data_IF_769627604605
#
_entry.id   IF_769627604605
#
_cell.length_a   1.000
_cell.length_b   1.000
_cell.length_c   1.000
_cell.angle_alpha   90.00
_cell.angle_beta   90.00
_cell.angle_gamma   90.00
#
_symmetry.space_group_name_H-M   'P 1'
#
loop_
_entity.id
_entity.type
_entity.pdbx_description
1 polymer ?
#
# COMPACT_ATOMS: atom_id res chain seq x y z
N UNK A 1 22.71 -6.45 29.90
CA UNK A 1 23.94 -6.47 29.41
C UNK A 1 23.76 -4.62 29.78
N UNK A 2 24.82 -4.78 31.06
CA UNK A 2 24.67 -3.54 31.95
C UNK A 2 26.11 -2.81 31.16
N UNK A 3 25.90 -1.87 30.98
CA UNK A 3 26.96 -0.73 30.64
C UNK A 3 26.79 0.52 31.70
N UNK A 4 27.79 0.31 32.72
CA UNK A 4 29.05 0.90 33.58
C UNK A 4 29.14 2.22 32.87
N UNK A 5 29.00 3.30 33.07
CA UNK A 5 29.82 4.73 33.44
C UNK A 5 31.18 4.74 34.22
N UNK A 6 32.54 4.98 33.02
CA UNK A 6 33.40 5.12 33.84
C UNK A 6 34.02 7.00 34.67
N UNK A 7 34.14 7.08 35.76
CA UNK A 7 34.72 8.11 36.32
C UNK A 7 35.96 8.12 36.45
N UNK A 8 36.48 9.38 36.06
CA UNK A 8 38.17 9.59 36.15
C UNK A 8 38.35 10.02 37.48
N UNK A 9 39.52 10.01 37.63
CA UNK A 9 40.52 10.04 39.05
C UNK A 9 41.51 10.82 38.40
N UNK A 10 41.90 11.94 39.33
CA UNK A 10 42.63 12.95 39.13
C UNK A 10 44.64 12.40 38.71
N UNK A 11 45.17 12.33 38.08
CA UNK A 11 46.94 12.49 38.25
C UNK A 11 47.37 13.63 38.42
N UNK A 12 48.03 13.41 40.14
CA UNK A 12 49.10 14.65 40.39
C UNK A 12 50.26 14.23 39.72
N UNK A 13 50.73 15.43 39.50
CA UNK A 13 51.78 15.86 38.63
C UNK A 13 53.30 15.72 40.27
N UNK A 14 54.55 14.95 40.51
CA UNK A 14 55.65 15.48 40.85
C UNK A 14 56.55 15.11 39.83
N UNK A 15 57.33 15.58 39.84
CA UNK A 15 59.21 16.30 40.09
C UNK A 15 59.99 17.35 39.54
N UNK A 16 61.19 17.87 40.75
CA UNK A 16 61.43 18.93 41.21
C UNK A 16 62.52 18.37 40.19
N UNK A 17 63.51 19.27 39.88
CA UNK A 17 65.40 19.87 39.93
C UNK A 17 65.78 20.20 38.54
N UNK A 18 66.58 21.10 38.42
CA UNK A 18 67.62 21.57 39.30
C UNK A 18 68.41 23.07 39.10
N UNK A 19 68.26 24.14 39.48
CA UNK A 19 69.56 25.11 39.67
C UNK A 19 69.83 25.92 38.53
N UNK A 20 70.16 27.39 39.09
CA UNK A 20 70.63 28.25 38.12
C UNK A 20 71.01 29.96 38.42
N UNK A 21 72.09 29.76 39.31
CA UNK A 21 72.42 31.48 40.06
C UNK A 21 72.13 32.75 38.99
N UNK A 22 71.97 33.30 39.33
CA UNK A 22 72.61 34.90 39.84
C UNK A 22 71.79 36.29 39.38
N UNK A 23 72.37 36.96 40.17
CA UNK A 23 71.57 38.79 40.07
C UNK A 23 72.32 39.46 39.02
N UNK A 24 71.58 40.62 38.22
CA UNK A 24 72.03 41.65 38.72
C UNK A 24 70.91 42.73 38.05
N UNK A 25 70.54 43.50 38.76
CA UNK A 25 70.04 44.65 39.03
C UNK A 25 70.08 45.19 37.04
N UNK A 26 68.67 45.43 36.32
CA UNK A 26 69.46 45.74 34.82
C UNK A 26 68.24 46.66 34.17
N UNK A 27 67.91 48.03 34.48
CA UNK A 27 66.42 48.49 33.97
C UNK A 27 65.57 48.29 32.70
N UNK A 28 64.24 48.20 32.80
CA UNK A 28 63.78 48.37 31.81
C UNK A 28 62.83 47.21 31.34
N UNK A 29 61.04 46.80 31.33
CA UNK A 29 60.17 46.22 30.56
C UNK A 29 58.90 46.40 30.98
N UNK A 30 58.96 47.67 31.52
CA UNK A 30 57.46 48.06 31.25
C UNK A 30 56.78 48.07 29.88
N UNK A 31 57.36 47.69 28.68
CA UNK A 31 56.60 47.38 27.44
C UNK A 31 56.88 45.45 26.93
N UNK A 32 56.15 45.27 28.14
CA UNK A 32 56.15 43.65 28.04
C UNK A 32 54.45 43.36 28.79
N UNK A 33 54.55 44.54 30.06
CA UNK A 33 52.54 43.86 30.19
C UNK A 33 51.51 44.68 29.84
N UNK A 34 51.95 45.99 28.82
CA UNK A 34 51.06 46.04 28.20
C UNK A 34 50.39 45.45 27.04
N UNK A 35 51.04 44.66 26.39
CA UNK A 35 51.02 43.66 25.37
C UNK A 35 50.17 42.51 26.15
N UNK A 36 50.30 42.04 27.14
CA UNK A 36 49.75 40.71 27.96
C UNK A 36 48.69 40.92 27.76
N UNK A 37 48.12 42.13 28.93
CA UNK A 37 46.73 42.85 29.47
C UNK A 37 45.53 42.58 28.16
N UNK A 38 46.49 43.64 27.07
CA UNK A 38 45.60 43.54 25.87
C UNK A 38 45.54 42.33 25.02
N UNK A 39 46.39 41.22 25.01
CA UNK A 39 46.30 40.10 24.25
C UNK A 39 45.64 38.87 25.14
N UNK A 40 45.09 39.26 26.62
CA UNK A 40 44.21 38.54 27.37
C UNK A 40 42.49 38.87 26.83
N UNK A 41 42.68 40.04 27.05
CA UNK A 41 41.15 40.57 26.66
C UNK A 41 40.93 40.54 25.15
N UNK A 42 41.57 40.45 24.41
CA UNK A 42 41.58 39.69 22.70
C UNK A 42 41.09 38.24 22.90
N UNK A 43 41.88 37.33 23.56
CA UNK A 43 41.37 36.19 23.26
C UNK A 43 40.36 35.81 24.73
N UNK A 44 39.78 36.43 25.72
CA UNK A 44 38.42 36.51 26.39
C UNK A 44 37.74 36.75 25.37
N UNK A 45 37.78 37.48 24.58
CA UNK A 45 36.75 38.29 23.59
C UNK A 45 36.43 36.92 22.97
N UNK A 46 37.50 36.67 21.88
CA UNK A 46 37.03 35.78 20.85
C UNK A 46 36.74 34.27 21.11
N UNK A 47 37.36 34.08 22.65
CA UNK A 47 36.63 32.81 23.58
C UNK A 47 34.92 33.11 24.13
N UNK A 48 34.51 34.60 24.14
CA UNK A 48 33.24 34.84 24.50
C UNK A 48 32.68 35.20 23.24
N UNK A 49 32.89 35.41 21.59
CA UNK A 49 32.56 34.98 20.27
C UNK A 49 32.40 33.80 20.22
N UNK A 50 33.30 32.85 20.32
CA UNK A 50 33.60 31.51 19.88
C UNK A 50 31.97 30.80 20.62
N UNK A 51 31.72 31.35 22.01
CA UNK A 51 30.61 30.87 22.97
C UNK A 51 29.47 31.03 22.42
N UNK A 52 29.40 32.38 22.62
CA UNK A 52 27.83 32.76 21.56
C UNK A 52 27.80 31.95 20.48
N UNK A 53 28.62 31.63 19.72
CA UNK A 53 28.47 31.10 18.10
C UNK A 53 27.85 29.29 18.49
N UNK A 54 28.72 28.73 19.57
CA UNK A 54 28.05 27.51 19.59
C UNK A 54 26.59 27.70 20.30
N UNK A 55 26.39 28.74 21.15
CA UNK A 55 25.16 28.81 21.22
C UNK A 55 23.77 29.25 20.77
N UNK A 56 24.36 29.83 19.18
CA UNK A 56 23.89 30.40 18.21
C UNK A 56 23.21 28.83 17.73
N UNK A 57 24.70 28.26 17.48
CA UNK A 57 24.53 26.82 16.24
C UNK A 57 23.42 25.86 17.29
N UNK A 58 23.87 25.92 18.66
CA UNK A 58 22.83 24.80 19.17
C UNK A 58 21.37 25.19 19.41
N UNK A 59 20.84 26.70 19.22
CA UNK A 59 19.55 27.20 19.51
C UNK A 59 19.13 26.70 17.76
N UNK A 60 19.77 26.99 17.04
CA UNK A 60 19.43 26.53 15.33
C UNK A 60 19.12 24.75 15.47
N UNK A 61 20.14 24.02 16.06
CA UNK A 61 19.75 22.46 16.10
C UNK A 61 19.01 22.46 17.33
N UNK A 62 18.43 23.19 18.35
CA UNK A 62 16.53 22.48 18.93
C UNK A 62 15.77 22.98 18.12
N UNK A 63 16.10 23.90 17.39
CA UNK A 63 14.96 24.56 16.13
C UNK A 63 14.83 23.10 15.27
N UNK A 64 15.49 22.80 14.77
CA UNK A 64 15.30 21.63 13.59
C UNK A 64 14.95 20.79 14.51
N UNK A 65 15.48 19.74 15.69
CA UNK A 65 14.93 18.95 16.34
C UNK A 65 13.85 19.07 16.63
N UNK A 66 13.34 19.81 17.06
CA UNK A 66 12.45 20.02 17.48
C UNK A 66 11.19 20.29 15.85
N UNK A 67 11.32 20.66 15.34
CA UNK A 67 10.66 20.78 13.38
C UNK A 67 10.57 19.25 13.31
N UNK A 68 11.63 18.53 13.13
CA UNK A 68 12.03 17.36 12.84
C UNK A 68 11.14 16.02 13.68
N UNK A 69 10.99 16.37 15.07
CA UNK A 69 10.13 15.52 16.04
C UNK A 69 8.58 15.66 15.53
N UNK A 70 7.89 17.12 15.46
CA UNK A 70 6.78 17.54 14.82
C UNK A 70 6.31 16.98 13.60
N UNK A 71 7.07 16.88 12.49
CA UNK A 71 6.65 16.28 11.25
C UNK A 71 6.80 14.26 11.69
N UNK A 72 7.32 13.86 12.22
CA UNK A 72 7.49 12.93 13.14
C UNK A 72 6.37 11.95 13.44
N UNK A 73 5.65 12.89 14.41
CA UNK A 73 4.60 13.34 15.19
C UNK A 73 3.47 13.52 14.23
N UNK A 74 3.77 14.16 13.23
CA UNK A 74 2.04 14.06 11.99
C UNK A 74 2.10 12.90 11.66
N UNK A 75 3.29 12.03 10.89
CA UNK A 75 3.44 10.99 10.18
C UNK A 75 3.26 9.93 10.81
N UNK A 76 3.21 9.64 12.06
CA UNK A 76 2.97 8.92 13.04
C UNK A 76 1.19 8.75 12.94
N UNK A 77 1.03 10.23 13.59
CA UNK A 77 -0.93 9.96 13.49
C UNK A 77 -1.09 9.66 11.71
N UNK A 78 -0.53 10.60 11.31
CA UNK A 78 -1.68 10.26 9.75
C UNK A 78 -1.73 8.47 9.80
N UNK A 79 -0.19 7.95 9.79
CA UNK A 79 -0.54 5.85 9.91
C UNK A 79 -1.27 5.84 10.50
N UNK A 80 -1.54 6.00 11.79
CA UNK A 80 -2.50 5.95 12.57
C UNK A 80 -4.04 5.73 11.72
N UNK A 81 -4.85 7.31 11.70
CA UNK A 81 -5.19 7.23 11.06
C UNK A 81 -6.00 6.24 9.70
N UNK A 82 -4.58 6.53 8.46
CA UNK A 82 -4.91 5.51 7.64
C UNK A 82 -4.96 3.91 8.36
N UNK A 83 -4.46 3.66 9.19
CA UNK A 83 -4.45 1.82 10.06
C UNK A 83 -5.98 1.80 10.14
N UNK A 84 -6.55 2.98 11.01
CA UNK A 84 -7.90 3.26 11.35
C UNK A 84 -9.21 3.02 10.10
N UNK A 85 -9.00 3.84 9.33
CA UNK A 85 -9.87 3.76 8.50
C UNK A 85 -9.96 2.45 7.46
N UNK A 86 -8.79 1.76 7.35
CA UNK A 86 -8.39 0.70 6.76
C UNK A 86 -9.69 -0.22 7.30
N UNK A 87 -8.84 -0.54 8.49
CA UNK A 87 -9.97 -1.16 10.06
C UNK A 87 -11.29 -1.41 9.54
N UNK A 88 -11.95 -0.17 9.57
CA UNK A 88 -13.42 0.45 9.45
C UNK A 88 -13.84 -0.22 8.18
N UNK A 89 -13.20 0.40 7.31
CA UNK A 89 -13.56 -0.22 5.66
C UNK A 89 -13.41 -1.73 5.80
N UNK A 90 -12.35 -2.52 6.29
CA UNK A 90 -12.73 -4.15 6.62
C UNK A 90 -14.06 -4.40 7.07
N UNK A 91 -13.90 -3.92 8.26
CA UNK A 91 -15.17 -3.99 9.27
C UNK A 91 -16.79 -3.87 8.17
N UNK A 92 -16.76 -2.80 7.73
CA UNK A 92 -18.06 -2.61 6.60
C UNK A 92 -17.82 -3.51 5.35
N UNK A 93 -17.27 -4.05 5.03
CA UNK A 93 -17.02 -4.64 3.95
C UNK A 93 -17.15 -5.97 4.38
N UNK A 94 -17.09 -6.44 5.11
CA UNK A 94 -17.25 -7.69 6.19
C UNK A 94 -18.89 -8.12 6.51
N UNK A 95 -19.56 -6.59 7.19
CA UNK A 95 -21.00 -6.96 7.46
C UNK A 95 -21.46 -6.74 5.80
N UNK A 96 -21.64 -5.48 5.57
CA UNK A 96 -22.56 -4.99 3.84
C UNK A 96 -22.31 -6.42 2.95
N UNK A 97 -20.90 -7.09 2.61
CA UNK A 97 -20.26 -7.80 1.43
C UNK A 97 -20.55 -9.22 1.78
N UNK A 98 -19.35 -9.89 2.65
CA UNK A 98 -19.23 -11.08 3.05
C UNK A 98 -19.69 -11.49 3.23
N UNK A 99 -20.58 -11.67 5.16
CA UNK A 99 -21.92 -12.28 5.16
C UNK A 99 -23.19 -12.44 4.73
N UNK A 100 -23.39 -11.73 3.63
CA UNK A 100 -24.48 -11.65 3.32
C UNK A 100 -24.31 -12.94 1.88
N UNK A 101 -23.33 -12.69 1.33
CA UNK A 101 -22.47 -13.37 0.20
C UNK A 101 -23.21 -14.74 0.87
N UNK A 102 -21.77 -15.09 1.79
CA UNK A 102 -21.81 -16.15 2.61
C UNK A 102 -22.85 -16.77 2.99
N UNK A 103 -23.90 -16.46 4.25
CA UNK A 103 -25.33 -16.88 4.19
C UNK A 103 -26.06 -17.34 2.81
N UNK A 104 -25.91 -16.34 1.94
CA UNK A 104 -26.96 -17.32 0.42
C UNK A 104 -26.48 -18.27 0.00
N UNK A 105 -25.47 -18.30 0.38
CA UNK A 105 -24.58 -19.68 -0.53
C UNK A 105 -24.63 -20.51 0.75
N UNK A 106 -24.70 -20.49 1.94
CA UNK A 106 -24.84 -21.49 3.18
C UNK A 106 -27.19 -21.74 2.91
N UNK A 107 -27.59 -20.71 2.48
CA UNK A 107 -28.91 -20.87 2.55
C UNK A 107 -29.17 -21.75 1.11
N UNK A 108 -28.24 -21.57 0.16
CA UNK A 108 -28.64 -22.14 -0.78
C UNK A 108 -27.98 -23.45 -0.86
N UNK A 109 -26.72 -23.78 -0.52
CA UNK A 109 -26.48 -25.15 0.30
C UNK A 109 -27.73 -26.37 0.72
N UNK A 110 -27.99 -25.41 1.64
CA UNK A 110 -29.18 -26.45 2.87
C UNK A 110 -30.75 -26.05 2.30
N UNK A 111 -30.68 -25.18 1.37
CA UNK A 111 -32.51 -25.75 0.34
C UNK A 111 -32.30 -26.83 -0.03
N UNK A 112 -30.79 -27.50 -0.65
CA UNK A 112 -31.12 -28.65 -1.70
C UNK A 112 -30.90 -29.87 -0.70
N UNK A 113 -31.72 -30.89 -0.86
CA UNK A 113 -31.96 -31.96 -0.48
C UNK A 113 -31.06 -32.93 -0.80
N UNK A 114 -30.06 -33.34 0.25
CA UNK A 114 -28.83 -34.30 0.36
C UNK A 114 -29.17 -35.80 -0.97
N UNK A 115 -30.56 -35.84 -0.77
CA UNK A 115 -31.42 -36.90 -1.76
C UNK A 115 -31.20 -36.87 -3.41
N UNK A 116 -31.31 -34.95 -3.89
CA UNK A 116 -31.02 -34.43 -5.01
C UNK A 116 -29.67 -35.13 -5.69
N UNK A 117 -29.04 -34.33 -4.06
CA UNK A 117 -27.39 -34.53 -4.34
C UNK A 117 -26.98 -35.65 -4.70
N UNK A 118 -27.22 -36.74 -4.23
CA UNK A 118 -27.17 -38.17 -3.86
C UNK A 118 -27.65 -38.48 -5.74
N UNK A 119 -28.87 -38.18 -5.46
CA UNK A 119 -29.02 -39.16 -7.34
C UNK A 119 -28.36 -38.17 -8.38
N UNK A 120 -27.88 -36.95 -8.54
CA UNK A 120 -27.10 -36.36 -9.16
C UNK A 120 -25.79 -37.10 -9.51
N UNK A 121 -25.11 -37.49 -8.14
CA UNK A 121 -23.64 -38.06 -8.10
C UNK A 121 -23.94 -39.18 -8.43
N UNK A 122 -25.11 -40.51 -8.18
CA UNK A 122 -25.35 -41.71 -8.97
C UNK A 122 -25.40 -41.48 -10.49
N UNK A 123 -25.91 -40.37 -11.06
CA UNK A 123 -26.15 -40.15 -12.56
C UNK A 123 -24.88 -39.98 -13.12
N UNK A 124 -23.90 -39.32 -12.18
CA UNK A 124 -22.75 -38.61 -12.85
C UNK A 124 -21.64 -39.95 -12.68
N UNK A 125 -21.92 -40.55 -11.91
CA UNK A 125 -21.05 -41.97 -11.72
C UNK A 125 -21.58 -42.91 -12.20
N UNK A 126 -22.69 -42.92 -12.89
CA UNK A 126 -23.33 -44.23 -13.54
C UNK A 126 -22.75 -43.95 -15.26
N UNK A 127 -23.02 -42.53 -15.57
CA UNK A 127 -22.53 -41.93 -16.85
C UNK A 127 -20.64 -42.64 -17.23
N UNK A 128 -19.95 -42.70 -15.86
CA UNK A 128 -18.25 -42.75 -15.81
C UNK A 128 -17.75 -44.48 -16.11
N UNK A 129 -19.14 -44.48 -15.69
CA UNK A 129 -18.87 -46.25 -15.74
C UNK A 129 -19.18 -46.81 -17.41
N UNK A 130 -20.38 -46.29 -17.72
CA UNK A 130 -20.49 -46.26 -18.52
C UNK A 130 -19.73 -45.92 -19.94
N UNK A 131 -19.03 -44.81 -20.08
CA UNK A 131 -17.72 -44.31 -20.38
C UNK A 131 -16.48 -45.44 -20.60
N UNK A 132 -16.34 -45.62 -19.18
CA UNK A 132 -15.06 -46.86 -18.83
C UNK A 132 -15.34 -48.06 -19.59
N UNK A 133 -16.60 -48.35 -19.35
CA UNK A 133 -16.89 -49.87 -20.34
C UNK A 133 -16.78 -49.76 -21.61
N UNK A 134 -17.42 -48.77 -22.51
CA UNK A 134 -17.34 -48.28 -23.96
C UNK A 134 -16.02 -48.38 -24.51
N UNK A 135 -15.11 -48.02 -23.47
CA UNK A 135 -13.47 -47.25 -24.21
C UNK A 135 -12.72 -48.54 -23.35
N UNK A 136 -12.91 -49.34 -22.71
CA UNK A 136 -11.90 -50.76 -21.86
C UNK A 136 -11.02 -49.70 -21.03
N UNK A 137 -10.11 -49.41 -21.93
CA UNK A 137 -8.93 -48.93 -20.81
C UNK A 137 -8.99 -47.49 -20.92
N UNK A 138 -8.96 -46.89 -19.54
CA UNK A 138 -9.14 -45.35 -19.56
C UNK A 138 -7.76 -44.96 -19.26
N UNK A 139 -7.07 -44.47 -19.70
CA UNK A 139 -5.52 -43.80 -18.94
C UNK A 139 -6.34 -42.48 -18.86
N UNK A 140 -5.86 -42.16 -17.74
CA UNK A 140 -5.98 -40.64 -17.15
C UNK A 140 -5.80 -39.54 -17.87
N UNK A 141 -4.34 -40.13 -18.94
CA UNK A 141 -3.59 -39.07 -19.71
C UNK A 141 -4.15 -38.71 -21.12
N UNK A 142 -5.38 -39.38 -21.28
CA UNK A 142 -5.72 -39.26 -22.81
C UNK A 142 -6.93 -39.18 -22.65
N UNK A 143 -7.73 -38.09 -21.47
CA UNK A 143 -8.66 -37.30 -21.67
C UNK A 143 -9.38 -36.38 -22.64
N UNK A 144 -10.79 -36.88 -23.09
CA UNK A 144 -11.11 -35.99 -24.29
C UNK A 144 -12.29 -35.44 -24.22
N UNK A 145 -12.65 -34.44 -24.02
CA UNK A 145 -14.12 -33.83 -23.72
C UNK A 145 -14.94 -34.21 -24.66
N UNK A 146 -14.62 -34.61 -25.93
CA UNK A 146 -15.86 -34.97 -26.68
C UNK A 146 -16.16 -36.34 -26.34
N UNK A 147 -15.28 -37.28 -25.52
CA UNK A 147 -15.81 -38.45 -25.52
C UNK A 147 -16.55 -38.84 -24.01
N UNK A 148 -16.30 -38.02 -23.09
CA UNK A 148 -16.87 -38.32 -21.95
C UNK A 148 -16.36 -36.38 -20.91
N UNK A 149 -17.56 -35.75 -20.48
CA UNK A 149 -17.34 -34.78 -19.65
C UNK A 149 -17.75 -34.56 -18.50
N UNK A 150 -17.16 -34.37 -17.70
CA UNK A 150 -17.26 -34.69 -16.13
C UNK A 150 -18.22 -33.86 -15.63
N UNK A 151 -17.69 -32.74 -16.50
CA UNK A 151 -18.61 -31.07 -16.08
C UNK A 151 -19.78 -30.86 -17.28
N UNK A 152 -20.34 -31.84 -17.74
CA UNK A 152 -21.52 -31.86 -18.88
C UNK A 152 -22.64 -31.91 -17.98
N UNK A 153 -22.94 -30.21 -17.54
CA UNK A 153 -23.99 -29.83 -16.97
C UNK A 153 -25.41 -30.32 -17.86
N UNK A 154 -26.04 -31.56 -17.82
CA UNK A 154 -27.15 -31.74 -18.52
C UNK A 154 -28.25 -31.68 -17.35
N UNK A 155 -27.50 -31.66 -16.15
CA UNK A 155 -28.54 -31.32 -14.98
C UNK A 155 -28.63 -29.70 -15.08
N UNK A 156 -29.28 -28.96 -14.77
CA UNK A 156 -29.97 -27.30 -14.73
C UNK A 156 -28.44 -26.77 -14.56
N UNK A 157 -27.55 -26.05 -14.97
CA UNK A 157 -26.97 -24.81 -14.66
C UNK A 157 -27.88 -23.92 -13.44
N UNK A 158 -28.98 -23.69 -13.17
CA UNK A 158 -29.84 -22.72 -12.18
C UNK A 158 -29.66 -23.69 -10.79
N UNK A 159 -29.31 -25.02 -10.92
CA UNK A 159 -29.51 -25.17 -9.65
C UNK A 159 -28.75 -24.73 -8.67
N UNK A 160 -27.82 -24.51 -8.68
CA UNK A 160 -26.63 -23.89 -8.15
C UNK A 160 -26.59 -21.95 -8.05
N UNK A 161 -27.17 -21.48 -9.11
CA UNK A 161 -26.98 -20.07 -9.70
C UNK A 161 -28.21 -19.47 -8.18
N UNK A 162 -27.24 -18.33 -7.55
CA UNK A 162 -27.78 -17.50 -6.74
C UNK A 162 -28.29 -16.06 -7.25
N UNK A 163 -29.10 -15.54 -7.05
CA UNK A 163 -29.09 -14.28 -7.37
C UNK A 163 -29.11 -13.66 -5.96
N UNK A 164 -28.09 -12.20 -6.22
CA UNK A 164 -28.10 -11.27 -4.70
C UNK A 164 -28.17 -10.67 -5.30
N UNK A 165 -28.76 -9.71 -4.35
CA UNK A 165 -29.81 -7.97 -4.41
C UNK A 165 -27.73 -7.65 -4.59
N UNK A 166 -27.95 -5.98 -5.05
CA UNK A 166 -26.56 -5.28 -5.35
C UNK A 166 -25.94 -4.85 -4.22
N UNK A 167 -24.90 -5.85 -3.50
CA UNK A 167 -23.96 -5.39 -2.82
C UNK A 167 -23.44 -4.25 -2.84
N UNK A 168 -23.82 -3.70 -1.04
CA UNK A 168 -23.34 -2.02 -0.95
C UNK A 168 -21.84 -2.11 -0.53
N UNK A 169 -21.01 -2.30 -1.56
CA UNK A 169 -19.28 -2.37 -1.22
C UNK A 169 -18.69 -0.61 -1.11
N UNK A 170 -18.40 -0.54 0.25
CA UNK A 170 -17.85 0.49 0.87
C UNK A 170 -16.74 1.13 0.05
N UNK A 171 -15.93 0.37 -1.28
CA UNK A 171 -14.85 0.86 -1.98
C UNK A 171 -15.61 1.54 -3.41
N UNK A 172 -16.49 1.22 -3.62
CA UNK A 172 -17.24 1.55 -4.59
C UNK A 172 -18.09 2.38 -4.62
N UNK A 173 -18.40 2.94 -2.76
CA UNK A 173 -19.60 4.24 -2.43
C UNK A 173 -19.28 5.01 -3.15
N UNK A 174 -18.51 5.71 -3.07
CA UNK A 174 -17.99 6.90 -3.78
C UNK A 174 -18.12 7.01 -5.47
N UNK A 175 -17.83 5.93 -5.90
CA UNK A 175 -17.77 5.67 -7.47
C UNK A 175 -19.25 5.84 -7.87
N UNK A 176 -20.14 4.54 -6.66
CA UNK A 176 -21.54 4.87 -7.55
C UNK A 176 -22.66 6.27 -6.98
N UNK A 177 -22.10 7.07 -6.08
CA UNK A 177 -22.76 8.55 -5.39
C UNK A 177 -22.56 8.91 -6.83
N UNK A 178 -20.83 9.22 -7.11
CA UNK A 178 -20.88 10.19 -8.80
C UNK A 178 -21.82 10.07 -9.83
N UNK A 179 -21.74 8.64 -9.85
CA UNK A 179 -22.37 8.50 -11.02
C UNK A 179 -23.85 8.47 -11.08
N UNK A 180 -24.38 8.53 -9.54
CA UNK A 180 -25.92 8.86 -9.35
C UNK A 180 -26.12 10.07 -9.92
N UNK A 181 -25.45 10.93 -9.30
CA UNK A 181 -24.93 12.29 -9.23
C UNK A 181 -24.95 12.79 -10.84
N UNK A 182 -24.24 12.88 -11.55
CA UNK A 182 -23.82 12.50 -13.13
C UNK A 182 -25.15 12.41 -13.75
N UNK A 183 -26.17 11.15 -13.46
CA UNK A 183 -27.07 10.79 -14.13
C UNK A 183 -28.30 11.71 -13.77
N UNK A 184 -28.18 12.06 -12.77
CA UNK A 184 -29.13 13.34 -12.32
C UNK A 184 -29.06 14.30 -13.39
N UNK A 185 -27.90 15.16 -13.22
CA UNK A 185 -27.33 15.92 -14.30
C UNK A 185 -27.63 15.91 -15.45
N UNK A 186 -26.99 15.29 -16.06
CA UNK A 186 -27.60 14.57 -17.45
C UNK A 186 -29.20 14.76 -17.69
N UNK A 187 -30.10 14.21 -16.92
CA UNK A 187 -31.51 13.89 -16.49
C UNK A 187 -32.04 15.65 -16.39
N UNK A 188 -31.49 16.14 -15.90
CA UNK A 188 -31.67 18.16 -15.40
C UNK A 188 -31.55 18.37 -16.99
N UNK A 189 -30.25 18.23 -17.78
CA UNK A 189 -30.09 18.54 -19.03
C UNK A 189 -31.08 17.89 -20.22
N UNK A 190 -30.84 16.80 -20.33
CA UNK A 190 -31.58 16.30 -21.15
C UNK A 190 -33.58 16.15 -21.07
N UNK A 191 -33.93 16.31 -20.05
CA UNK A 191 -35.11 15.97 -19.73
C UNK A 191 -35.65 14.55 -19.98
N UNK A 192 -34.94 14.25 -20.25
CA UNK A 192 -35.25 11.95 -20.00
C UNK A 192 -34.52 11.34 -18.92
N UNK A 193 -35.43 10.23 -18.61
CA UNK A 193 -34.62 9.30 -17.55
C UNK A 193 -33.79 8.53 -18.05
N UNK A 194 -32.73 8.81 -17.75
CA UNK A 194 -31.67 7.79 -17.25
C UNK A 194 -31.76 6.62 -17.36
N UNK A 195 -31.76 5.57 -18.01
CA UNK A 195 -31.20 4.32 -18.00
C UNK A 195 -29.88 3.58 -17.51
N UNK A 196 -30.02 2.73 -16.41
CA UNK A 196 -28.49 1.98 -15.67
C UNK A 196 -27.97 2.02 -17.26
N UNK A 197 -28.25 1.25 -18.44
CA UNK A 197 -27.28 1.56 -19.35
C UNK A 197 -26.95 2.91 -20.14
N UNK A 198 -27.29 3.66 -20.26
CA UNK A 198 -26.58 4.77 -19.87
C UNK A 198 -25.92 5.56 -19.38
N UNK A 199 -25.88 5.08 -18.24
CA UNK A 199 -24.98 5.60 -16.81
C UNK A 199 -23.70 4.55 -17.43
N UNK A 200 -23.11 3.24 -17.37
CA UNK A 200 -22.87 2.81 -17.57
C UNK A 200 -21.81 3.12 -19.28
N UNK A 201 -22.91 3.64 -20.12
CA UNK A 201 -21.76 3.95 -21.30
C UNK A 201 -21.58 5.54 -20.91
N UNK A 202 -21.80 6.43 -20.31
CA UNK A 202 -21.64 7.61 -19.77
C UNK A 202 -19.92 7.25 -18.80
N UNK A 203 -19.91 6.40 -18.24
CA UNK A 203 -18.55 5.59 -17.40
C UNK A 203 -17.33 5.32 -18.52
N UNK A 204 -18.04 4.68 -19.22
CA UNK A 204 -17.38 4.30 -20.63
C UNK A 204 -16.49 5.43 -21.32
N UNK A 205 -17.38 5.60 -21.68
CA UNK A 205 -17.36 7.72 -23.02
C UNK A 205 -16.17 8.18 -21.46
N UNK A 206 -15.88 8.64 -20.21
CA UNK A 206 -15.23 9.14 -19.04
C UNK A 206 -13.53 8.57 -19.48
N UNK A 207 -13.55 7.56 -19.75
CA UNK A 207 -12.32 6.97 -19.58
C UNK A 207 -11.26 7.24 -20.75
N UNK A 208 -10.19 8.12 -20.46
CA UNK A 208 -9.36 8.36 -21.80
C UNK A 208 -9.03 7.14 -22.63
N UNK A 209 -9.06 7.45 -23.57
CA UNK A 209 -9.35 6.53 -24.98
C UNK A 209 -7.64 6.09 -25.14
N UNK A 210 -6.93 5.41 -23.97
CA UNK A 210 -5.36 5.24 -24.36
C UNK A 210 -5.71 4.75 -25.69
N UNK A 211 -4.48 5.10 -26.70
CA UNK A 211 -3.72 4.51 -27.66
C UNK A 211 -4.34 2.76 -28.31
N UNK A 212 -4.53 2.30 -28.80
CA UNK A 212 -5.10 0.82 -28.71
C UNK A 212 -5.49 0.43 -27.11
N UNK A 213 -6.38 1.23 -27.09
CA UNK A 213 -6.95 0.47 -25.45
C UNK A 213 -8.03 -0.48 -26.31
N UNK A 214 -8.76 -0.80 -25.30
CA UNK A 214 -9.78 -2.30 -25.47
C UNK A 214 -10.55 -1.82 -24.74
N UNK A 215 -10.81 -0.83 -24.25
CA UNK A 215 -11.90 -0.43 -22.87
C UNK A 215 -13.14 -0.95 -23.60
N UNK A 216 -13.30 -0.18 -25.09
CA UNK A 216 -15.02 -0.41 -25.34
C UNK A 216 -15.07 -1.37 -26.41
N UNK A 217 -13.99 -2.98 -26.75
CA UNK A 217 -14.20 -3.80 -27.35
C UNK A 217 -14.79 -4.83 -26.63
N UNK A 218 -15.87 -5.68 -27.50
CA UNK A 218 -16.76 -6.56 -27.21
C UNK A 218 -15.91 -8.06 -26.81
N UNK A 219 -16.43 -8.58 -25.93
CA UNK A 219 -15.49 -9.61 -25.91
C UNK A 219 -15.68 -10.44 -26.99
N UNK A 220 -16.19 -10.76 -27.90
CA UNK A 220 -16.36 -11.63 -28.72
C UNK A 220 -15.46 -10.55 -30.43
N UNK A 221 -15.37 -9.78 -30.05
CA UNK A 221 -13.93 -8.58 -30.97
C UNK A 221 -12.98 -9.14 -30.46
N UNK A 222 -12.55 -8.82 -29.10
CA UNK A 222 -11.56 -9.32 -27.91
C UNK A 222 -10.87 -10.55 -28.59
N UNK A 223 -11.46 -11.88 -28.51
CA UNK A 223 -10.76 -13.04 -29.51
C UNK A 223 -10.53 -13.13 -30.67
N UNK A 224 -10.79 -12.17 -31.35
CA UNK A 224 -10.78 -12.13 -33.35
C UNK A 224 -9.44 -10.94 -33.59
N UNK A 225 -8.59 -11.01 -32.34
CA UNK A 225 -7.28 -10.21 -32.83
C UNK A 225 -6.52 -11.36 -32.86
N UNK A 226 -5.76 -11.27 -33.89
CA UNK A 226 -4.67 -12.26 -34.14
C UNK A 226 -3.18 -12.32 -33.06
N UNK A 227 -2.80 -13.65 -32.12
CA UNK A 227 -1.93 -13.53 -31.33
C UNK A 227 -0.57 -12.52 -32.12
N UNK A 228 -0.15 -12.36 -33.09
CA UNK A 228 0.78 -11.44 -33.55
C UNK A 228 0.51 -9.74 -33.12
N UNK A 229 -0.54 -9.48 -32.74
CA UNK A 229 -0.37 -8.09 -31.78
C UNK A 229 0.44 -7.77 -30.54
N UNK A 230 0.58 -9.05 -30.08
CA UNK A 230 1.77 -8.62 -28.67
C UNK A 230 2.73 -8.57 -29.35
N UNK A 231 3.39 -9.07 -30.48
CA UNK A 231 4.32 -9.18 -30.69
C UNK A 231 4.68 -7.17 -31.55
N UNK A 232 4.01 -6.83 -31.81
CA UNK A 232 3.80 -5.77 -32.35
C UNK A 232 4.20 -4.29 -32.14
N UNK A 233 5.20 -3.83 -32.80
CA UNK A 233 6.01 -2.92 -32.60
C UNK A 233 5.74 -1.63 -31.56
N UNK A 234 4.29 -1.84 -31.28
CA UNK A 234 4.06 -0.73 -30.04
C UNK A 234 4.14 -0.98 -28.64
N UNK A 235 4.52 -2.64 -28.74
CA UNK A 235 4.56 -3.26 -27.31
C UNK A 235 6.49 -3.59 -27.09
N UNK A 236 6.92 -3.43 -28.44
CA UNK A 236 8.63 -3.51 -28.07
C UNK A 236 9.41 -2.35 -27.61
N UNK A 237 8.53 -0.87 -27.82
CA UNK A 237 9.43 0.15 -27.02
C UNK A 237 8.84 0.69 -25.82
N UNK A 238 9.46 -0.53 -25.14
CA UNK A 238 10.00 -0.60 -23.29
C UNK A 238 10.72 -1.17 -22.96
N UNK A 239 12.06 -1.07 -23.20
CA UNK A 239 13.25 -1.68 -22.27
C UNK A 239 14.05 -0.71 -22.03
#
# INVERSE_FOLDING_TARGET
KSVQRFSSAPVKSSRANTFGCSACLGKKNTTRDWLTQTDFYHVKAEQDESQDLIACAQSVLEREDYFVREVDRYLKHSDFLRLRKKEILYKKWLGDVSEPLLQKIEEKVDSKSSEEIRKRNEEQLSLYIDYCNKKGFVALDTYSPLEYDPFFLKTSTDCWKVSIPTLQDPLLKDMQRNLTEKGIIKQCETGKLCSSRDLKDLRRAELPLLPLSRQHMDATEWLKILQAYIASEVHQRKR
#
